data_IF_907604623976
#
_entry.id   IF_907604623976
#
_cell.length_a   1.000
_cell.length_b   1.000
_cell.length_c   1.000
_cell.angle_alpha   90.00
_cell.angle_beta   90.00
_cell.angle_gamma   90.00
#
_symmetry.space_group_name_H-M   'P 1'
#
loop_
_entity.id
_entity.type
_entity.pdbx_description
1 polymer ?
#
# COMPACT_ATOMS: atom_id res chain seq x y z
N UNK A 1 3.10 -6.78 -12.86
CA UNK A 1 3.69 -7.21 -12.24
C UNK A 1 3.11 -7.12 -10.67
N UNK A 2 3.27 -8.14 -9.80
CA UNK A 2 2.72 -8.09 -8.63
C UNK A 2 3.71 -7.38 -7.69
N UNK A 3 3.28 -6.06 -7.04
CA UNK A 3 4.54 -5.39 -5.83
C UNK A 3 3.47 -5.96 -4.84
N UNK A 4 4.68 -5.27 -3.50
CA UNK A 4 4.14 -5.25 -2.14
C UNK A 4 4.60 -3.63 -1.22
N UNK A 5 4.14 -3.53 -0.56
CA UNK A 5 4.67 -2.06 0.69
C UNK A 5 4.88 -2.54 1.74
N UNK A 6 5.62 -2.51 2.65
CA UNK A 6 5.13 -2.81 3.89
C UNK A 6 5.52 -1.24 4.91
N UNK A 7 5.00 -1.07 5.90
CA UNK A 7 5.12 0.25 6.66
C UNK A 7 4.94 -0.65 8.04
N UNK A 8 6.27 -0.01 8.64
CA UNK A 8 6.59 -0.76 10.02
C UNK A 8 7.00 0.37 11.04
N UNK A 9 6.18 0.27 12.27
CA UNK A 9 6.49 1.74 12.72
C UNK A 9 6.68 0.75 14.46
N UNK A 10 7.34 1.52 15.50
CA UNK A 10 7.36 1.22 16.94
C UNK A 10 6.08 1.81 17.61
N UNK A 11 5.51 2.76 16.76
CA UNK A 11 4.38 3.53 17.27
C UNK A 11 3.20 3.20 17.25
N UNK A 12 1.98 3.08 17.86
CA UNK A 12 0.75 2.59 17.28
C UNK A 12 -0.08 3.38 16.73
N UNK A 13 -0.59 3.17 15.27
CA UNK A 13 -1.15 3.38 14.21
C UNK A 13 0.25 4.09 13.33
N UNK A 14 0.88 4.40 13.75
CA UNK A 14 1.56 4.78 12.71
C UNK A 14 2.15 4.27 11.31
N UNK A 15 1.98 2.91 11.31
CA UNK A 15 1.86 2.51 10.01
C UNK A 15 1.19 2.66 9.40
N UNK A 16 -0.39 2.38 9.42
CA UNK A 16 -1.62 2.80 8.83
C UNK A 16 -1.55 4.32 8.18
N UNK A 17 -0.75 5.14 9.41
CA UNK A 17 -0.90 6.62 9.12
C UNK A 17 0.17 6.72 7.43
N UNK A 18 1.09 6.12 7.65
CA UNK A 18 2.32 6.47 6.29
C UNK A 18 1.40 5.50 5.54
N UNK A 19 0.71 4.28 5.30
CA UNK A 19 0.36 3.61 4.51
C UNK A 19 -1.22 4.40 3.50
N UNK A 20 -1.74 5.26 4.36
CA UNK A 20 -2.72 6.22 3.83
C UNK A 20 -1.85 7.60 2.92
N UNK A 21 -0.71 7.76 3.47
CA UNK A 21 -0.06 8.78 2.76
C UNK A 21 0.12 8.49 1.61
N UNK A 22 0.75 7.04 1.82
CA UNK A 22 1.48 6.31 0.54
C UNK A 22 -0.08 6.13 -0.21
N UNK A 23 -1.15 5.73 -0.02
CA UNK A 23 -1.84 5.67 -0.67
C UNK A 23 -2.88 6.51 -1.27
N UNK A 24 -2.28 7.96 -0.88
CA UNK A 24 -3.01 9.02 -1.29
C UNK A 24 -1.83 10.16 -2.42
N UNK A 25 -0.73 9.11 -2.58
CA UNK A 25 0.28 9.50 -3.47
C UNK A 25 -0.11 8.51 -4.67
N UNK A 26 -0.56 7.55 -4.56
CA UNK A 26 -0.96 6.45 -5.47
C UNK A 26 -2.47 6.34 -5.79
N UNK A 27 -3.21 6.92 -6.72
CA UNK A 27 -4.55 6.98 -6.81
C UNK A 27 -4.45 5.09 -7.68
N UNK A 28 -6.06 5.04 -7.92
CA UNK A 28 -6.74 4.00 -8.12
C UNK A 28 -6.50 3.73 -9.40
N UNK A 29 -6.27 4.51 -10.45
CA UNK A 29 -5.63 4.71 -11.97
C UNK A 29 -4.36 4.18 -11.73
N UNK A 30 -3.79 3.99 -10.87
CA UNK A 30 -1.99 3.59 -11.20
C UNK A 30 -2.00 2.23 -10.02
N UNK A 31 -2.80 2.03 -9.55
CA UNK A 31 -2.85 0.39 -9.07
C UNK A 31 -3.79 0.13 -8.90
N UNK A 32 -3.41 -1.70 -8.38
CA UNK A 32 -4.92 -1.71 -7.98
C UNK A 32 -4.51 -2.90 -6.96
N UNK A 33 -4.91 -2.60 -6.01
CA UNK A 33 -4.46 -3.14 -4.43
C UNK A 33 -5.46 -4.57 -4.44
N UNK A 34 -4.62 -5.68 -4.27
CA UNK A 34 -4.64 -6.83 -4.30
C UNK A 34 -5.16 -7.46 -2.68
N UNK A 35 -4.05 -7.25 -1.78
CA UNK A 35 -4.61 -7.78 -0.56
C UNK A 35 -3.98 -6.70 0.36
N UNK A 36 -4.56 -6.57 1.53
CA UNK A 36 -4.25 -5.76 2.33
C UNK A 36 -3.76 -6.62 4.02
N UNK A 37 -2.30 -6.92 4.43
CA UNK A 37 -2.13 -7.53 5.83
C UNK A 37 -2.29 -6.33 6.98
N UNK A 38 -2.38 -6.78 8.04
CA UNK A 38 -2.30 -5.07 9.20
C UNK A 38 -1.73 -6.24 10.49
N UNK A 39 -1.08 -5.73 11.40
CA UNK A 39 -0.41 -5.90 12.57
C UNK A 39 -1.24 -5.56 13.73
N UNK A 40 -0.82 -5.90 14.96
CA UNK A 40 -1.58 -5.37 16.01
C UNK A 40 -1.19 -4.31 16.01
N UNK A 41 -2.03 -3.36 16.58
CA UNK A 41 -2.26 -2.09 16.87
C UNK A 41 -1.90 -1.04 16.25
N UNK A 42 -1.46 -0.91 14.68
CA UNK A 42 -1.55 -0.83 13.69
C UNK A 42 0.37 0.08 13.13
N UNK A 43 1.04 -0.94 14.38
CA UNK A 43 2.54 -1.30 14.09
C UNK A 43 2.79 -1.40 12.48
N UNK A 44 1.85 -2.56 12.00
CA UNK A 44 2.70 -2.66 10.74
C UNK A 44 1.67 -2.73 9.50
N UNK A 45 1.59 -2.84 8.76
CA UNK A 45 0.78 -3.36 7.28
C UNK A 45 1.57 -3.04 5.90
N UNK A 46 1.08 -4.48 5.79
CA UNK A 46 1.40 -4.61 4.35
C UNK A 46 0.54 -4.69 3.18
N UNK A 47 0.59 -4.25 1.88
CA UNK A 47 -0.13 -3.96 0.61
C UNK A 47 0.48 -4.43 -0.55
N UNK A 48 -0.59 -5.62 -0.97
CA UNK A 48 -0.15 -6.03 -2.06
C UNK A 48 -0.86 -5.83 -3.32
N UNK A 49 -0.36 -4.72 -4.37
CA UNK A 49 -0.71 -4.38 -5.33
C UNK A 49 -0.04 -4.83 -6.61
N UNK A 50 -0.86 -4.49 -7.87
CA UNK A 50 -0.18 -4.43 -8.87
C UNK A 50 -0.08 -3.37 -9.68
N UNK A 51 0.87 -2.47 -9.83
CA UNK A 51 0.93 -1.26 -11.05
C UNK A 51 -0.08 -1.79 -12.44
N UNK A 52 -0.88 -0.52 -12.80
CA UNK A 52 -1.75 -0.68 -13.75
C UNK A 52 -1.38 -0.68 -14.92
N UNK A 53 -0.64 -0.83 -15.52
CA UNK A 53 0.36 -0.48 -16.76
C UNK A 53 -0.38 0.50 -17.85
N UNK A 54 -0.03 1.74 -17.51
CA UNK A 54 -0.46 2.44 -18.95
C UNK A 54 0.02 2.70 -19.36
N UNK A 55 1.21 2.64 -19.87
CA UNK A 55 1.78 2.55 -20.83
C UNK A 55 1.16 1.41 -22.32
N UNK A 56 1.13 0.04 -21.55
CA UNK A 56 0.72 -0.90 -22.21
C UNK A 56 -0.37 -0.47 -23.03
N UNK A 57 -1.32 0.68 -22.48
CA UNK A 57 -2.73 1.15 -23.58
C UNK A 57 -1.96 1.57 -24.06
N UNK A 58 -0.96 2.43 -24.50
CA UNK A 58 -0.40 2.64 -25.66
C UNK A 58 0.15 2.02 -26.91
#
# INVERSE_FOLDING_TARGET
MKKFVEFVSDEEITAIKKASEWLSEHDNNDIAIKEMISGPNGKYLRISYEEKNKDAAE
#
